data_IF_380344181193
#
_entry.id   IF_380344181193
#
_cell.length_a   1.000
_cell.length_b   1.000
_cell.length_c   1.000
_cell.angle_alpha   90.00
_cell.angle_beta   90.00
_cell.angle_gamma   90.00
#
_symmetry.space_group_name_H-M   'P 1'
#
loop_
_entity.id
_entity.type
_entity.pdbx_description
1 polymer ?
#
# COMPACT_ATOMS: atom_id res chain seq x y z
N UNK A 1 9.21 -5.06 13.60
CA UNK A 1 8.44 -3.98 13.48
C UNK A 1 7.11 -4.05 12.90
N UNK A 2 6.74 -4.37 11.97
CA UNK A 2 5.55 -4.72 11.24
C UNK A 2 4.28 -5.32 11.70
N UNK A 3 4.65 -5.81 12.83
CA UNK A 3 3.15 -6.56 13.11
C UNK A 3 2.59 -5.48 14.03
N UNK A 4 3.81 -4.24 14.87
CA UNK A 4 3.21 -3.34 15.80
C UNK A 4 2.83 -2.22 14.75
N UNK A 5 3.11 -1.87 13.40
CA UNK A 5 2.72 -0.96 12.62
C UNK A 5 1.23 -1.68 12.27
N UNK A 6 1.05 -2.66 11.67
CA UNK A 6 -0.45 -3.08 11.62
C UNK A 6 -1.56 -3.06 12.70
N UNK A 7 -1.36 -3.37 13.89
CA UNK A 7 -1.87 -2.73 15.22
C UNK A 7 -2.05 -1.66 15.12
N UNK A 8 -1.40 -0.84 15.06
CA UNK A 8 -1.50 1.13 14.75
C UNK A 8 -2.11 1.55 13.78
N UNK A 9 -1.90 0.50 12.48
CA UNK A 9 -2.61 1.15 11.22
C UNK A 9 -4.05 0.44 11.19
N UNK A 10 -4.35 -0.66 11.97
CA UNK A 10 -6.15 -0.91 12.34
C UNK A 10 -6.43 0.08 13.22
N UNK A 11 -5.91 0.57 14.28
CA UNK A 11 -6.38 1.41 14.88
C UNK A 11 -6.95 2.93 14.20
N UNK A 12 -5.93 3.29 13.69
CA UNK A 12 -6.22 4.31 12.69
C UNK A 12 -7.57 4.12 11.50
N UNK A 13 -7.44 3.18 11.15
CA UNK A 13 -8.32 2.68 10.06
C UNK A 13 -9.85 2.65 10.69
N UNK A 14 -9.84 1.94 11.79
CA UNK A 14 -11.51 1.68 12.18
C UNK A 14 -12.19 3.28 13.14
N UNK A 15 -10.96 3.97 13.35
CA UNK A 15 -11.14 4.88 14.34
C UNK A 15 -11.90 5.91 13.01
N UNK A 16 -11.22 6.14 11.76
CA UNK A 16 -11.50 7.27 10.68
C UNK A 16 -12.94 6.76 10.24
N UNK A 17 -13.07 5.16 10.24
CA UNK A 17 -14.14 4.87 9.47
C UNK A 17 -15.44 5.22 10.30
N UNK A 18 -15.25 4.99 12.28
CA UNK A 18 -16.11 5.32 12.94
C UNK A 18 -16.68 6.66 13.34
N UNK A 19 -15.61 7.60 12.75
CA UNK A 19 -15.78 8.64 12.21
C UNK A 19 -16.72 8.99 11.33
N UNK A 20 -16.78 8.57 10.09
CA UNK A 20 -17.41 8.52 8.93
C UNK A 20 -19.04 7.79 9.38
N UNK A 21 -19.25 6.69 9.82
CA UNK A 21 -20.25 6.28 10.60
C UNK A 21 -21.38 6.97 11.26
N UNK A 22 -20.28 7.97 12.51
CA UNK A 22 -21.21 9.09 13.00
C UNK A 22 -21.29 10.34 12.50
N UNK A 23 -20.98 10.68 11.36
CA UNK A 23 -21.37 11.50 10.82
C UNK A 23 -22.49 11.42 9.56
N UNK A 24 -22.61 10.01 9.00
CA UNK A 24 -23.64 9.43 7.94
C UNK A 24 -24.75 8.60 8.98
N UNK A 25 -24.58 8.95 10.01
CA UNK A 25 -25.36 8.11 10.64
C UNK A 25 -26.08 6.91 10.60
N UNK A 26 -25.28 5.83 9.88
CA UNK A 26 -25.06 4.79 9.45
C UNK A 26 -24.23 3.71 10.18
N UNK A 27 -24.93 2.61 10.33
CA UNK A 27 -23.67 2.03 11.46
C UNK A 27 -22.69 1.61 10.03
N UNK A 28 -21.07 1.14 11.18
CA UNK A 28 -20.09 1.31 10.05
C UNK A 28 -20.32 -0.79 9.32
N UNK A 29 -21.30 -1.40 9.76
CA UNK A 29 -21.51 -2.65 8.97
C UNK A 29 -21.77 -2.41 7.19
N UNK A 30 -22.92 -1.13 7.67
CA UNK A 30 -23.66 -0.68 6.16
C UNK A 30 -22.10 -0.11 5.33
N UNK A 31 -21.32 0.68 5.91
CA UNK A 31 -20.38 1.33 4.85
C UNK A 31 -19.37 -0.20 4.41
N UNK A 32 -19.06 0.88 2.90
CA UNK A 32 -18.26 -0.30 1.92
C UNK A 32 -16.73 -0.49 2.38
N UNK A 33 -16.36 -1.19 3.45
CA UNK A 33 -14.90 -1.15 3.48
C UNK A 33 -14.40 -2.24 3.27
N UNK A 34 -14.41 -3.14 1.88
CA UNK A 34 -13.84 -4.42 1.66
C UNK A 34 -12.82 -4.00 0.68
N UNK A 35 -11.55 -4.50 0.78
CA UNK A 35 -10.10 -4.35 0.27
C UNK A 35 -9.72 -3.23 -0.32
N UNK A 36 -10.02 -3.06 -1.72
CA UNK A 36 -9.85 -2.08 -2.60
C UNK A 36 -10.11 -0.62 -2.69
N UNK A 37 -12.02 -1.61 -2.38
CA UNK A 37 -12.96 -0.49 -2.62
C UNK A 37 -13.04 1.01 -1.25
N UNK A 38 -12.52 -0.05 0.09
CA UNK A 38 -12.09 0.68 1.04
C UNK A 38 -10.99 2.26 0.96
N UNK A 39 -9.78 1.63 0.26
CA UNK A 39 -8.86 2.19 0.08
C UNK A 39 -9.37 3.42 -0.73
N UNK A 40 -9.45 3.24 -2.35
CA UNK A 40 -9.88 4.22 -3.05
C UNK A 40 -11.16 4.72 -3.38
N UNK A 41 -12.14 4.55 -2.47
CA UNK A 41 -13.35 4.89 -2.18
C UNK A 41 -13.83 5.47 -0.55
N UNK A 42 -13.47 4.60 -0.11
CA UNK A 42 -13.84 5.24 1.55
C UNK A 42 -13.07 6.63 2.22
N UNK A 43 -12.01 5.70 2.17
CA UNK A 43 -10.57 6.61 2.89
C UNK A 43 -10.61 8.42 2.12
N UNK A 44 -10.58 8.58 0.77
CA UNK A 44 -10.71 9.44 0.07
C UNK A 44 -11.52 10.61 1.42
N UNK A 45 -13.22 9.93 1.24
CA UNK A 45 -14.31 10.70 1.60
C UNK A 45 -13.98 11.18 3.15
N UNK A 46 -13.55 10.21 3.96
CA UNK A 46 -12.85 10.38 4.97
C UNK A 46 -12.20 11.64 5.49
N UNK A 47 -10.85 11.68 4.68
CA UNK A 47 -9.68 12.16 4.52
C UNK A 47 -10.33 13.66 4.06
N UNK A 48 -10.94 13.56 3.05
CA UNK A 48 -11.57 15.01 2.87
C UNK A 48 -12.64 15.52 4.04
N UNK A 49 -13.40 15.32 4.48
CA UNK A 49 -14.01 15.85 5.27
C UNK A 49 -13.08 16.50 6.57
N UNK A 50 -12.08 16.22 7.19
CA UNK A 50 -10.94 16.50 7.77
C UNK A 50 -10.73 18.29 7.22
N UNK A 51 -10.48 19.49 8.11
CA UNK A 51 -9.76 20.74 7.77
C UNK A 51 -8.66 20.28 7.03
N UNK A 52 -8.46 20.94 5.98
CA UNK A 52 -7.73 21.20 4.96
C UNK A 52 -7.29 19.42 4.24
N UNK A 53 -8.56 18.72 4.26
CA UNK A 53 -8.61 17.41 3.58
C UNK A 53 -7.83 16.93 2.17
N UNK A 54 -7.63 17.64 1.34
CA UNK A 54 -6.84 17.41 0.19
C UNK A 54 -5.65 17.31 0.17
N UNK A 55 -5.30 17.85 1.62
CA UNK A 55 -3.38 17.89 1.95
C UNK A 55 -3.63 16.07 2.34
N UNK A 56 -4.59 15.64 3.15
CA UNK A 56 -4.46 14.26 3.82
C UNK A 56 -4.65 13.57 2.86
N UNK A 57 -5.62 13.94 1.38
CA UNK A 57 -5.82 12.49 0.79
C UNK A 57 -4.20 12.45 -0.55
N UNK A 58 -3.67 13.75 -0.48
CA UNK A 58 -2.02 13.76 -1.17
C UNK A 58 -1.50 12.54 -0.29
N UNK A 59 -1.23 12.93 0.89
CA UNK A 59 -0.22 12.02 1.60
C UNK A 59 -0.83 10.62 1.80
N UNK A 60 -2.42 10.07 1.59
CA UNK A 60 -2.83 9.03 1.45
C UNK A 60 -2.34 8.47 0.44
N UNK A 61 -2.15 9.25 -1.07
CA UNK A 61 -1.63 8.55 -2.20
C UNK A 61 -0.24 7.84 -2.34
N UNK A 62 0.40 9.43 -2.08
CA UNK A 62 2.03 9.02 -1.95
C UNK A 62 2.40 8.15 -0.68
N UNK A 63 1.58 7.82 0.46
CA UNK A 63 1.89 6.39 1.31
C UNK A 63 1.77 5.57 0.80
N UNK A 64 0.12 5.31 0.44
CA UNK A 64 0.10 3.69 -1.21
C UNK A 64 1.22 3.20 -1.95
N UNK A 65 1.91 4.89 -2.82
CA UNK A 65 2.69 4.69 -3.46
C UNK A 65 4.17 3.86 -3.04
N UNK A 66 4.50 5.24 -1.78
CA UNK A 66 5.82 4.78 -1.27
C UNK A 66 5.71 2.99 -0.50
N UNK A 67 4.63 2.50 0.11
CA UNK A 67 4.14 1.02 0.82
C UNK A 67 4.67 -0.24 -0.63
N UNK A 68 3.96 0.43 -1.79
CA UNK A 68 4.11 -0.60 -3.02
C UNK A 68 5.69 -0.43 -3.83
N UNK A 69 6.02 0.79 -3.90
CA UNK A 69 7.50 0.81 -4.42
C UNK A 69 8.36 0.08 -3.42
N UNK A 70 8.47 0.06 -2.31
CA UNK A 70 9.45 -0.59 -1.13
C UNK A 70 9.35 -1.96 -1.37
N UNK A 71 7.88 -2.44 -1.33
CA UNK A 71 7.44 -3.52 -1.38
C UNK A 71 7.94 -4.66 -3.38
N UNK A 72 7.84 -3.50 -4.23
CA UNK A 72 7.96 -4.11 -5.49
C UNK A 72 9.80 -3.95 -5.48
N UNK A 73 10.21 -3.53 -5.04
CA UNK A 73 12.16 -3.17 -4.79
C UNK A 73 12.30 -4.65 -4.18
N UNK A 74 11.94 -4.34 -2.86
CA UNK A 74 12.20 -5.69 -2.49
C UNK A 74 12.00 -7.23 -3.04
N UNK A 75 10.64 -7.36 -4.15
CA UNK A 75 10.38 -8.29 -4.31
C UNK A 75 11.31 -8.58 -5.80
N UNK A 76 11.69 -7.56 -6.78
CA UNK A 76 12.69 -7.56 -7.95
C UNK A 76 13.87 -7.84 -7.35
N UNK A 77 14.41 -7.23 -6.74
CA UNK A 77 16.30 -7.91 -5.54
C UNK A 77 15.81 -9.35 -5.07
N UNK A 78 14.67 -9.79 -4.78
CA UNK A 78 14.62 -11.21 -4.47
C UNK A 78 14.91 -12.19 -5.57
N UNK A 79 14.06 -11.88 -6.45
CA UNK A 79 13.81 -12.88 -7.98
C UNK A 79 15.54 -12.64 -8.41
N UNK A 80 16.52 -11.27 -8.57
CA UNK A 80 17.62 -11.35 -8.67
C UNK A 80 18.37 -11.83 -8.08
N UNK A 81 18.37 -11.86 -7.13
CA UNK A 81 19.64 -12.82 -5.85
C UNK A 81 19.22 -14.13 -6.59
N UNK A 82 18.37 -15.03 -6.66
CA UNK A 82 18.20 -16.05 -6.71
C UNK A 82 18.63 -16.37 -8.04
N UNK A 83 17.94 -15.28 -9.29
CA UNK A 83 18.67 -15.64 -10.57
C UNK A 83 20.35 -15.84 -10.66
N UNK A 84 20.98 -14.34 -9.79
CA UNK A 84 22.46 -14.72 -9.65
C UNK A 84 23.26 -16.13 -8.85
N UNK A 85 22.41 -16.75 -8.04
CA UNK A 85 22.54 -17.75 -7.31
C UNK A 85 22.58 -18.69 -8.30
N UNK A 86 22.02 -19.24 -9.02
CA UNK A 86 21.54 -19.65 -10.24
C UNK A 86 23.53 -20.13 -11.05
N UNK A 87 24.03 -21.37 -11.09
CA UNK A 87 24.98 -21.53 -11.68
C UNK A 87 25.10 -21.25 -13.84
N UNK A 88 23.98 -20.98 -13.76
CA UNK A 88 23.73 -20.56 -15.57
C UNK A 88 23.86 -19.33 -15.55
N UNK A 89 23.42 -18.32 -14.43
CA UNK A 89 23.11 -16.60 -14.55
C UNK A 89 23.98 -15.70 -13.84
N UNK A 90 25.14 -16.55 -13.31
CA UNK A 90 25.77 -15.62 -12.37
C UNK A 90 26.84 -14.86 -13.29
N UNK A 91 27.46 -14.81 -14.16
CA UNK A 91 28.02 -13.87 -14.98
C UNK A 91 27.28 -12.97 -15.33
N UNK A 92 25.98 -12.69 -15.54
CA UNK A 92 25.36 -11.74 -16.30
C UNK A 92 25.07 -10.55 -15.35
N UNK A 93 25.03 -9.57 -15.87
CA UNK A 93 24.88 -8.25 -15.23
C UNK A 93 24.08 -7.46 -14.71
N UNK A 94 24.18 -7.15 -13.16
CA UNK A 94 22.74 -7.14 -12.20
C UNK A 94 21.27 -6.12 -13.58
N UNK A 95 21.92 -5.11 -13.94
CA UNK A 95 21.21 -4.13 -14.10
C UNK A 95 20.31 -4.63 -15.56
N UNK A 96 20.81 -5.55 -16.40
CA UNK A 96 20.54 -6.41 -17.34
C UNK A 96 19.09 -7.57 -17.13
N UNK A 97 19.86 -8.39 -15.64
CA UNK A 97 18.79 -9.30 -15.09
C UNK A 97 17.54 -8.49 -14.19
N UNK A 98 17.74 -7.66 -13.73
CA UNK A 98 16.78 -6.47 -13.26
C UNK A 98 16.31 -5.52 -14.51
N UNK A 99 16.46 -5.62 -15.77
CA UNK A 99 15.51 -5.30 -16.91
C UNK A 99 14.86 -6.12 -17.55
N UNK A 100 15.27 -7.65 -17.14
CA UNK A 100 14.24 -8.67 -17.97
C UNK A 100 13.85 -9.42 -17.18
N UNK A 101 13.71 -9.21 -15.51
CA UNK A 101 12.59 -9.44 -14.52
C UNK A 101 11.93 -8.31 -14.67
N UNK A 102 12.03 -6.77 -14.52
CA UNK A 102 10.88 -6.20 -14.52
C UNK A 102 10.20 -5.85 -15.86
N UNK A 103 10.19 -6.33 -17.24
CA UNK A 103 10.11 -6.73 -18.27
C UNK A 103 9.60 -8.24 -18.12
N UNK A 104 9.56 -8.91 -17.37
CA UNK A 104 8.46 -10.39 -17.38
C UNK A 104 7.42 -10.38 -16.19
N UNK A 105 7.42 -9.96 -15.46
CA UNK A 105 6.52 -9.28 -14.26
C UNK A 105 5.41 -8.44 -14.71
#
# INVERSE_FOLDING_TARGET
CNSLFSIISGFAVFASLGHLAYIEGEEVQNLNYGGFSLVFGTWPVVLGKLNGGIHWVRLLFFDLFLLGIDSAFSFVEGFVTVARDTVAFQDTPKWLLSGVICLAA
#
